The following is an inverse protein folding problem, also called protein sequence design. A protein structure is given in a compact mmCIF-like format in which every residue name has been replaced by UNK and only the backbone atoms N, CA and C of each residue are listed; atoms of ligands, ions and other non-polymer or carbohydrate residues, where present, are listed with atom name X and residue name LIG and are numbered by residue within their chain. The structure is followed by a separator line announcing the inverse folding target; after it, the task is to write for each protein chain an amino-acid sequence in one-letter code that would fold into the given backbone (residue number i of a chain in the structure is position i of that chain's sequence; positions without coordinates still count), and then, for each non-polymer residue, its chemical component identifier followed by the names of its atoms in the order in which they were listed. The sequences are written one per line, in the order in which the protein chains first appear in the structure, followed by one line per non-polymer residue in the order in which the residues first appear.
data_IF_997028192250
#
_entry.id   IF_997028192250
#
_cell.length_a   1.000
_cell.length_b   1.000
_cell.length_c   1.000
_cell.angle_alpha   90.00
_cell.angle_beta   90.00
_cell.angle_gamma   90.00
#
_symmetry.space_group_name_H-M   'P 1'
#
loop_
_entity.id
_entity.type
_entity.pdbx_description
1 polymer ?
#
# COMPACT_ATOMS: atom_id res chain seq x y z
N UNK A 1 76.27 -22.80 23.88
CA UNK A 1 76.81 -21.47 23.76
C UNK A 1 76.19 -21.52 22.26
N UNK A 2 75.23 -20.61 22.21
CA UNK A 2 75.49 -18.97 21.81
C UNK A 2 75.96 -18.64 20.39
N UNK A 3 75.59 -18.00 19.02
CA UNK A 3 74.62 -17.29 19.61
C UNK A 3 73.85 -16.80 18.30
N UNK A 4 72.41 -15.93 17.95
CA UNK A 4 72.00 -15.09 17.34
C UNK A 4 72.38 -14.27 15.92
N UNK A 5 71.85 -14.20 14.72
CA UNK A 5 71.60 -12.54 14.49
C UNK A 5 70.40 -12.72 13.08
N UNK A 6 70.19 -12.01 12.45
CA UNK A 6 68.40 -11.87 12.61
C UNK A 6 67.75 -10.67 11.64
N UNK A 7 66.79 -10.57 11.04
CA UNK A 7 65.61 -9.87 10.48
C UNK A 7 65.66 -10.91 8.87
N UNK A 8 64.02 -9.91 8.84
CA UNK A 8 63.57 -9.13 8.74
C UNK A 8 62.03 -9.40 7.75
N UNK A 9 61.13 -8.82 8.72
CA UNK A 9 59.61 -8.89 8.17
C UNK A 9 59.39 -8.17 6.53
N UNK A 10 58.91 -8.82 5.56
CA UNK A 10 58.77 -8.66 4.56
C UNK A 10 57.05 -8.93 4.31
N UNK A 11 55.94 -7.88 3.99
CA UNK A 11 54.75 -7.87 3.74
C UNK A 11 54.71 -7.47 2.53
N UNK A 12 53.36 -8.24 1.51
CA UNK A 12 52.76 -7.59 0.43
C UNK A 12 53.41 -7.28 -0.58
N UNK A 13 52.92 -8.44 -1.71
CA UNK A 13 51.90 -7.84 -2.58
C UNK A 13 51.21 -9.11 -3.89
N UNK A 14 50.87 -9.19 -3.94
CA UNK A 14 49.60 -9.41 -5.25
C UNK A 14 49.67 -10.03 -6.40
N UNK A 15 49.02 -10.41 -7.12
CA UNK A 15 49.24 -10.73 -8.86
C UNK A 15 48.89 -12.70 -9.07
N UNK A 16 47.91 -13.61 -8.90
CA UNK A 16 46.58 -12.95 -9.76
C UNK A 16 46.56 -13.89 -11.08
N UNK A 17 45.06 -15.05 -10.58
CA UNK A 17 44.49 -15.62 -12.26
C UNK A 17 45.48 -16.97 -12.44
N UNK A 18 44.36 -17.98 -12.04
CA UNK A 18 43.93 -19.19 -13.05
C UNK A 18 42.32 -19.33 -12.88
N UNK A 19 41.10 -19.01 -13.53
CA UNK A 19 39.83 -19.44 -14.05
C UNK A 19 39.53 -21.06 -14.07
N UNK A 20 38.98 -21.61 -14.04
CA UNK A 20 37.29 -21.20 -14.72
C UNK A 20 35.72 -21.85 -13.95
N UNK A 21 34.87 -20.79 -14.40
CA UNK A 21 33.22 -20.94 -14.42
C UNK A 21 32.72 -22.36 -13.64
N UNK A 22 31.49 -21.35 -12.99
CA UNK A 22 30.10 -22.47 -13.17
C UNK A 22 29.33 -21.86 -12.95
N UNK A 23 28.45 -21.42 -13.40
CA UNK A 23 26.56 -21.03 -13.12
C UNK A 23 26.48 -20.57 -11.87
N UNK A 24 26.22 -19.24 -11.94
CA UNK A 24 25.89 -18.26 -11.29
C UNK A 24 24.41 -18.69 -11.60
N UNK A 25 23.31 -19.85 -10.80
CA UNK A 25 22.08 -19.30 -10.63
C UNK A 25 22.36 -18.42 -9.55
N UNK A 26 20.84 -16.96 -10.16
CA UNK A 26 20.74 -16.24 -8.73
C UNK A 26 20.14 -17.12 -7.77
N UNK A 27 20.62 -17.27 -6.79
CA UNK A 27 19.86 -17.68 -5.58
C UNK A 27 19.24 -16.49 -4.77
N UNK A 28 18.22 -16.67 -5.35
CA UNK A 28 16.97 -16.01 -4.54
C UNK A 28 17.28 -16.31 -3.17
N UNK A 29 17.20 -14.99 -2.61
CA UNK A 29 17.49 -15.30 -0.87
C UNK A 29 16.50 -16.31 -0.44
N UNK A 30 16.90 -17.61 -0.57
CA UNK A 30 15.87 -18.39 0.24
C UNK A 30 15.25 -17.71 1.67
N UNK A 31 13.87 -17.14 1.72
CA UNK A 31 13.38 -16.62 2.43
C UNK A 31 14.36 -17.54 3.92
N UNK A 32 14.73 -17.35 4.95
CA UNK A 32 14.47 -17.87 6.10
C UNK A 32 13.37 -17.84 6.07
N UNK A 33 12.26 -18.94 6.03
CA UNK A 33 11.13 -18.71 6.29
C UNK A 33 11.13 -19.73 7.65
N UNK A 34 10.57 -19.26 8.73
CA UNK A 34 10.68 -19.91 10.26
C UNK A 34 9.76 -21.08 9.81
N UNK A 35 9.42 -22.44 9.70
CA UNK A 35 9.24 -23.05 9.73
C UNK A 35 7.59 -23.38 10.68
N UNK A 36 6.64 -22.37 10.54
CA UNK A 36 5.01 -21.76 11.43
C UNK A 36 5.15 -23.70 11.55
N UNK A 37 4.49 -24.28 12.28
CA UNK A 37 4.18 -25.89 12.33
C UNK A 37 2.99 -26.06 11.87
N UNK A 38 2.06 -25.19 11.71
CA UNK A 38 0.70 -25.14 10.85
C UNK A 38 0.37 -24.42 9.34
N UNK A 39 0.06 -25.12 8.19
CA UNK A 39 -0.51 -24.39 7.18
C UNK A 39 -1.41 -23.46 7.78
N UNK A 40 -1.02 -21.82 7.07
CA UNK A 40 -2.01 -21.03 7.17
C UNK A 40 -1.87 -19.95 6.24
N UNK A 41 -3.12 -19.53 6.17
CA UNK A 41 -3.71 -18.35 4.97
C UNK A 41 -3.00 -17.16 6.07
N UNK A 42 -2.04 -16.21 5.50
CA UNK A 42 -1.52 -15.38 6.14
C UNK A 42 -1.52 -14.13 4.96
N UNK A 43 -1.89 -12.89 4.90
CA UNK A 43 -2.07 -12.02 4.23
C UNK A 43 -1.79 -10.84 4.72
N UNK A 44 -0.87 -10.31 4.37
CA UNK A 44 -0.15 -8.92 4.11
C UNK A 44 -1.27 -7.58 3.14
N UNK A 45 -1.29 -6.40 3.91
CA UNK A 45 -1.82 -5.65 2.64
C UNK A 45 -1.16 -4.03 2.62
N UNK A 46 -0.93 -3.55 1.91
CA UNK A 46 -0.23 -2.39 2.14
C UNK A 46 -0.76 -1.00 0.65
N UNK A 47 -1.03 -0.17 1.62
CA UNK A 47 -1.75 1.09 0.75
C UNK A 47 -0.19 2.22 0.11
N UNK A 48 -0.42 1.95 -0.89
CA UNK A 48 0.49 3.39 -1.98
C UNK A 48 0.38 4.40 -0.89
N UNK A 49 2.03 4.64 -0.88
CA UNK A 49 2.28 6.35 -0.09
C UNK A 49 1.19 7.12 -2.04
N UNK A 50 1.38 8.56 -1.25
CA UNK A 50 0.94 9.55 -2.02
C UNK A 50 2.16 10.02 -3.32
N UNK A 51 1.88 10.34 -4.27
CA UNK A 51 3.03 10.76 -4.81
C UNK A 51 3.74 11.89 -4.77
N UNK A 52 4.93 12.19 -4.25
CA UNK A 52 5.89 12.97 -3.97
C UNK A 52 6.61 13.65 -5.04
N UNK A 53 6.95 14.58 -5.59
CA UNK A 53 7.82 15.39 -6.45
C UNK A 53 8.84 15.42 -5.38
N UNK A 54 10.19 14.73 -5.67
CA UNK A 54 11.47 14.51 -4.74
C UNK A 54 11.85 15.61 -5.47
N UNK A 55 12.11 16.63 -6.50
CA UNK A 55 12.59 17.56 -6.06
C UNK A 55 12.04 18.79 -5.31
N UNK A 56 11.20 19.27 -5.32
CA UNK A 56 10.50 20.21 -4.56
C UNK A 56 9.97 19.48 -3.32
N UNK A 57 9.68 18.23 -2.55
CA UNK A 57 9.01 17.65 -1.76
C UNK A 57 7.41 18.41 -1.48
N UNK A 58 7.00 18.46 -2.92
CA UNK A 58 5.49 18.94 -2.51
C UNK A 58 4.71 17.50 -3.23
N UNK A 59 3.65 17.43 -3.11
CA UNK A 59 2.53 16.47 -2.94
C UNK A 59 2.46 16.56 -4.27
N UNK A 60 2.25 15.36 -5.19
CA UNK A 60 1.55 15.37 -6.94
C UNK A 60 0.05 15.36 -6.96
N UNK A 61 -0.62 16.30 -7.14
CA UNK A 61 -1.88 16.11 -7.53
C UNK A 61 -2.79 15.44 -8.64
N UNK A 62 -1.78 13.85 -8.91
CA UNK A 62 -2.41 13.20 -10.10
C UNK A 62 -3.17 12.04 -9.70
N UNK A 63 -4.04 11.80 -8.58
CA UNK A 63 -5.21 11.14 -8.48
C UNK A 63 -6.50 11.55 -8.12
N UNK A 64 -7.33 11.28 -9.32
CA UNK A 64 -8.62 12.21 -9.84
C UNK A 64 -9.81 11.11 -8.69
N UNK A 65 -10.18 12.18 -8.25
CA UNK A 65 -11.58 12.13 -7.66
C UNK A 65 -12.84 12.46 -8.29
N UNK A 66 -13.58 11.62 -8.28
CA UNK A 66 -14.68 11.61 -9.41
C UNK A 66 -16.11 12.33 -8.59
N UNK A 67 -16.89 13.00 -9.59
CA UNK A 67 -18.46 13.15 -9.12
C UNK A 67 -19.24 12.30 -9.17
N UNK A 68 -19.89 11.87 -8.24
CA UNK A 68 -21.13 10.46 -7.87
C UNK A 68 -20.42 9.28 -8.57
N UNK A 69 -21.34 7.98 -7.82
CA UNK A 69 -20.68 7.22 -7.44
C UNK A 69 -20.96 6.20 -9.28
N UNK A 70 -21.11 6.52 -10.36
CA UNK A 70 -21.72 5.80 -11.51
C UNK A 70 -21.25 6.43 -12.54
N UNK A 71 -20.36 7.72 -12.27
CA UNK A 71 -19.43 8.17 -13.74
C UNK A 71 -17.65 8.02 -13.11
N UNK A 72 -16.75 7.56 -13.83
CA UNK A 72 -15.60 7.32 -14.14
C UNK A 72 -15.27 8.06 -14.81
N UNK A 73 -16.22 9.25 -15.52
CA UNK A 73 -15.88 10.31 -16.45
C UNK A 73 -15.51 11.90 -16.19
N UNK A 74 -16.40 12.40 -15.09
CA UNK A 74 -16.28 13.16 -14.54
C UNK A 74 -15.32 13.67 -12.84
N UNK A 75 -14.05 14.05 -13.81
CA UNK A 75 -13.60 14.42 -12.15
C UNK A 75 -13.78 15.51 -12.02
N UNK A 76 -14.50 15.98 -10.42
CA UNK A 76 -14.46 16.68 -9.80
C UNK A 76 -12.93 17.53 -9.61
N UNK A 77 -11.96 17.14 -8.84
CA UNK A 77 -10.52 17.50 -8.57
C UNK A 77 -9.59 16.53 -8.41
N UNK A 78 -8.53 16.69 -8.56
CA UNK A 78 -7.06 16.05 -8.80
C UNK A 78 -6.45 16.30 -7.44
N UNK A 79 -5.49 14.89 -6.23
CA UNK A 79 -5.67 14.74 -5.44
C UNK A 79 -4.02 13.82 -5.06
N UNK A 80 -3.48 14.03 -3.95
CA UNK A 80 -1.96 13.61 -3.89
C UNK A 80 -2.73 12.32 -2.49
N UNK A 81 -3.35 11.10 -3.04
CA UNK A 81 -3.61 10.55 -2.05
C UNK A 81 -3.55 8.91 -2.81
N UNK A 82 -3.53 7.77 -1.37
CA UNK A 82 -3.16 6.27 -1.98
C UNK A 82 -3.93 5.72 -3.05
N UNK A 83 -3.94 5.43 -4.19
CA UNK A 83 -3.99 5.19 -5.45
C UNK A 83 -4.39 3.64 -6.01
N UNK A 84 -3.47 2.71 -4.73
CA UNK A 84 -3.43 1.34 -5.20
C UNK A 84 -3.46 0.96 -3.97
N UNK A 85 -3.76 -0.76 -3.35
CA UNK A 85 -3.60 -0.79 -2.69
C UNK A 85 -2.96 -2.51 -2.74
N UNK A 86 -2.36 -3.00 -2.37
CA UNK A 86 -1.42 -4.56 -2.48
C UNK A 86 -1.94 -5.67 -1.76
N UNK A 87 -2.55 -6.47 -1.91
CA UNK A 87 -2.55 -7.81 -1.31
C UNK A 87 -1.47 -8.86 -1.84
N UNK A 88 -0.97 -9.48 -0.55
CA UNK A 88 -0.03 -10.32 -0.24
C UNK A 88 -0.09 -11.56 0.15
N UNK A 89 0.29 -12.88 -0.35
CA UNK A 89 0.00 -14.05 0.46
C UNK A 89 1.19 -14.18 1.19
N UNK A 90 1.85 -14.02 2.70
CA UNK A 90 2.95 -13.70 2.85
C UNK A 90 2.69 -15.39 4.07
N UNK A 91 1.18 -16.13 4.04
CA UNK A 91 1.15 -17.26 4.60
C UNK A 91 1.89 -18.69 3.54
N UNK A 92 1.47 -20.01 3.79
CA UNK A 92 2.13 -21.15 3.84
C UNK A 92 1.29 -21.72 2.98
N UNK A 93 0.01 -21.74 2.70
CA UNK A 93 -1.82 -22.03 1.59
C UNK A 93 -1.95 -21.17 0.99
N UNK A 94 -2.77 -20.92 -0.30
CA UNK A 94 -3.19 -20.64 -1.26
C UNK A 94 -4.42 -19.82 -0.55
N UNK A 95 -4.63 -18.67 -0.40
CA UNK A 95 -5.69 -17.63 0.11
C UNK A 95 -6.66 -17.13 -1.15
N UNK A 96 -8.06 -17.97 -0.87
CA UNK A 96 -8.71 -17.84 -1.75
C UNK A 96 -10.02 -17.12 -1.26
N UNK A 97 -10.09 -16.11 -2.41
CA UNK A 97 -10.87 -14.76 -2.20
C UNK A 97 -10.60 -13.92 -0.98
N UNK A 98 -9.68 -13.35 -0.78
CA UNK A 98 -9.41 -12.63 0.00
C UNK A 98 -10.00 -11.23 0.11
N UNK A 99 -10.15 -10.92 1.60
CA UNK A 99 -11.29 -9.57 1.52
C UNK A 99 -10.58 -8.97 2.73
N UNK A 100 -11.79 -7.66 3.08
CA UNK A 100 -11.19 -7.07 4.33
C UNK A 100 -12.53 -5.70 4.33
N UNK A 101 -11.40 -4.84 5.33
CA UNK A 101 -12.88 -3.55 5.35
C UNK A 101 -11.19 -2.44 4.72
N UNK A 102 -11.88 -1.55 3.84
CA UNK A 102 -11.34 0.07 3.77
C UNK A 102 -12.53 1.17 4.54
N UNK A 103 -11.75 1.91 5.47
CA UNK A 103 -12.18 3.00 5.65
C UNK A 103 -11.71 4.65 5.02
N UNK A 104 -12.67 5.06 4.70
CA UNK A 104 -12.01 6.94 4.33
C UNK A 104 -12.43 7.54 5.43
N UNK A 105 -11.86 8.62 5.59
CA UNK A 105 -12.13 9.77 6.32
C UNK A 105 -11.63 11.12 5.78
N UNK A 106 -12.77 11.55 4.74
CA UNK A 106 -12.18 13.42 4.46
C UNK A 106 -12.85 14.63 5.50
N UNK A 107 -12.25 15.16 5.74
CA UNK A 107 -11.66 16.53 6.24
C UNK A 107 -11.18 17.68 5.98
N UNK A 108 -12.33 19.21 6.09
CA UNK A 108 -11.65 20.68 5.78
C UNK A 108 -10.37 20.47 6.56
N UNK A 109 -9.57 21.25 6.01
CA UNK A 109 -8.58 21.01 6.79
C UNK A 109 -7.99 22.55 6.87
N UNK A 110 -8.58 23.31 5.75
CA UNK A 110 -8.29 24.78 5.58
C UNK A 110 -9.25 25.79 6.21
N UNK A 111 -10.48 25.47 6.58
CA UNK A 111 -11.29 26.17 7.24
C UNK A 111 -12.43 25.76 8.60
N UNK A 112 -11.79 24.67 8.59
CA UNK A 112 -12.24 23.69 9.73
C UNK A 112 -11.14 23.20 11.32
N UNK A 113 -10.64 24.13 11.73
CA UNK A 113 -9.65 23.53 12.96
C UNK A 113 -10.38 22.75 13.81
N UNK A 114 -11.98 22.49 14.05
CA UNK A 114 -12.42 21.98 14.77
C UNK A 114 -12.73 20.44 14.28
N UNK A 115 -12.79 19.45 12.76
CA UNK A 115 -13.04 18.78 12.48
C UNK A 115 -14.28 18.31 11.77
N UNK A 116 -15.26 19.38 11.93
CA UNK A 116 -16.74 18.97 11.69
C UNK A 116 -17.24 18.73 10.65
N UNK A 117 -16.58 19.83 9.90
CA UNK A 117 -16.94 19.40 8.34
C UNK A 117 -16.31 18.41 6.95
N UNK A 118 -17.29 17.33 7.25
CA UNK A 118 -16.43 15.66 6.53
C UNK A 118 -17.45 15.87 5.97
N UNK A 119 -16.99 14.75 4.60
CA UNK A 119 -17.49 14.69 3.61
C UNK A 119 -17.06 13.33 3.16
N UNK A 120 -18.89 12.60 2.75
CA UNK A 120 -18.49 11.24 2.43
C UNK A 120 -17.72 11.03 1.35
N UNK A 121 -16.80 10.03 1.32
CA UNK A 121 -15.95 9.82 0.23
C UNK A 121 -16.06 8.25 -0.05
N UNK A 122 -16.63 7.86 -1.33
CA UNK A 122 -17.04 6.35 -1.75
C UNK A 122 -15.79 5.96 -2.57
N UNK A 123 -15.54 4.33 -2.41
CA UNK A 123 -14.67 3.99 -2.95
C UNK A 123 -14.87 2.58 -4.31
N UNK A 124 -13.74 2.42 -5.07
CA UNK A 124 -14.24 1.47 -5.80
C UNK A 124 -13.04 1.70 -6.39
N UNK A 125 -13.04 0.13 -7.33
CA UNK A 125 -11.59 -0.54 -8.43
C UNK A 125 -12.34 -0.50 -9.90
N UNK A 126 -11.21 -0.45 -10.38
CA UNK A 126 -10.83 -0.57 -12.45
C UNK A 126 -11.15 -2.20 -12.31
N UNK A 127 -10.29 -2.73 -11.34
CA UNK A 127 -10.25 -4.00 -11.21
C UNK A 127 -11.49 -4.97 -11.40
N UNK A 128 -12.35 -5.50 -12.46
CA UNK A 128 -13.43 -6.18 -12.24
C UNK A 128 -13.81 -7.35 -11.55
N UNK A 129 -12.53 -8.14 -10.78
CA UNK A 129 -12.28 -9.03 -9.94
C UNK A 129 -12.76 -8.52 -8.40
N UNK A 130 -12.62 -7.65 -7.99
CA UNK A 130 -12.52 -6.41 -6.53
C UNK A 130 -13.94 -5.62 -7.04
N UNK A 131 -14.68 -6.31 -5.98
CA UNK A 131 -15.25 -5.57 -5.30
C UNK A 131 -15.92 -5.02 -4.24
N UNK A 132 -16.05 -3.67 -3.86
CA UNK A 132 -16.41 -2.64 -2.51
C UNK A 132 -18.08 -3.01 -2.44
N UNK A 133 -18.52 -2.85 -1.28
CA UNK A 133 -19.85 -2.86 -0.67
C UNK A 133 -19.80 -2.03 0.39
N UNK A 134 -20.83 -1.10 0.51
CA UNK A 134 -20.99 -0.12 1.64
C UNK A 134 -21.32 -0.77 2.76
N UNK A 135 -20.24 -0.67 3.94
CA UNK A 135 -20.37 -1.58 5.21
C UNK A 135 -21.01 -0.43 6.29
N UNK A 136 -21.06 0.79 6.10
CA UNK A 136 -21.40 1.81 6.93
C UNK A 136 -20.69 3.16 6.98
N UNK A 137 -20.92 3.59 8.38
CA UNK A 137 -20.29 5.17 8.38
C UNK A 137 -19.98 5.15 10.31
N UNK A 138 -19.31 5.48 10.52
CA UNK A 138 -19.24 5.65 11.77
C UNK A 138 -18.84 6.94 12.49
N UNK A 139 -19.00 7.66 11.72
CA UNK A 139 -19.52 9.44 11.80
C UNK A 139 -19.50 9.65 10.32
N UNK A 140 -20.71 11.05 10.56
CA UNK A 140 -20.25 12.11 9.17
C UNK A 140 -19.21 12.03 8.31
N UNK A 141 -19.14 11.71 6.96
CA UNK A 141 -17.91 11.71 6.52
C UNK A 141 -16.87 10.62 6.47
N UNK A 142 -16.95 9.71 7.45
CA UNK A 142 -16.09 8.30 7.39
C UNK A 142 -16.99 6.78 7.02
N UNK A 143 -17.02 7.06 6.11
CA UNK A 143 -17.62 5.77 5.54
C UNK A 143 -16.36 4.44 5.40
N UNK A 144 -17.27 3.59 5.53
CA UNK A 144 -16.57 2.53 5.24
C UNK A 144 -17.27 1.07 4.35
N UNK A 145 -16.34 0.59 4.24
CA UNK A 145 -16.58 -0.89 2.80
C UNK A 145 -15.75 -1.72 3.11
N UNK A 146 -16.46 -3.01 3.01
CA UNK A 146 -16.21 -4.36 2.69
C UNK A 146 -15.62 -4.46 1.28
N UNK A 147 -14.43 -4.79 1.24
CA UNK A 147 -13.36 -5.46 0.13
C UNK A 147 -13.65 -6.83 -0.09
N UNK A 148 -13.37 -7.27 -1.38
CA UNK A 148 -13.42 -8.60 -1.83
C UNK A 148 -12.68 -8.86 -3.11
N UNK A 149 -11.54 -9.79 -3.16
CA UNK A 149 -11.16 -9.97 -4.71
C UNK A 149 -11.69 -11.12 -5.33
N UNK A 150 -11.90 -10.98 -6.15
CA UNK A 150 -12.45 -13.12 -6.36
C UNK A 150 -11.54 -13.35 -7.38
N UNK A 151 -10.65 -13.82 -6.53
CA UNK A 151 -9.27 -14.96 -6.97
C UNK A 151 -8.66 -15.80 -6.41
N UNK A 152 -7.50 -16.02 -6.33
CA UNK A 152 -6.51 -17.10 -5.33
C UNK A 152 -4.98 -17.10 -5.59
N UNK A 153 -4.67 -16.47 -4.56
CA UNK A 153 -3.02 -15.97 -4.12
C UNK A 153 -3.07 -16.67 -3.68
N UNK A 154 -1.40 -17.47 -4.35
CA UNK A 154 -0.25 -18.44 -3.85
C UNK A 154 0.71 -17.94 -3.13
N UNK A 155 0.71 -18.92 -2.07
CA UNK A 155 2.23 -18.63 -1.44
C UNK A 155 2.87 -17.62 -2.01
N UNK A 156 3.49 -16.05 -1.61
CA UNK A 156 3.91 -15.04 -1.74
C UNK A 156 3.71 -14.17 -3.72
N UNK A 157 2.64 -14.60 -4.16
CA UNK A 157 1.61 -13.79 -4.88
C UNK A 157 1.02 -12.69 -4.29
N UNK A 158 0.84 -11.94 -4.93
CA UNK A 158 0.31 -10.36 -5.00
C UNK A 158 -0.76 -10.14 -5.96
N UNK A 159 -1.45 -9.17 -5.46
CA UNK A 159 -2.38 -8.43 -6.41
C UNK A 159 -2.26 -7.28 -6.03
N UNK A 160 -2.44 -6.12 -7.16
CA UNK A 160 -1.96 -4.61 -6.97
C UNK A 160 -3.59 -4.15 -7.25
N UNK A 161 -4.76 -3.89 -6.57
CA UNK A 161 -6.05 -3.44 -6.47
C UNK A 161 -5.63 -1.96 -6.84
N UNK A 162 -6.36 -1.04 -7.89
CA UNK A 162 -6.40 0.17 -8.33
C UNK A 162 -7.57 1.03 -7.32
N UNK A 163 -7.75 2.12 -6.50
CA UNK A 163 -8.54 2.62 -5.81
C UNK A 163 -8.89 3.64 -6.91
N UNK A 164 -10.45 4.10 -6.56
CA UNK A 164 -10.83 5.65 -7.33
C UNK A 164 -11.79 5.65 -6.16
N UNK A 165 -11.28 7.20 -5.66
CA UNK A 165 -12.61 7.73 -5.17
C UNK A 165 -13.20 8.67 -5.71
N UNK A 166 -14.25 8.21 -5.18
CA UNK A 166 -15.86 9.32 -5.80
C UNK A 166 -16.46 10.27 -4.94
N UNK A 167 -16.79 11.69 -4.84
CA UNK A 167 -17.90 12.45 -4.07
C UNK A 167 -18.78 12.68 -4.47
N UNK A 168 -20.26 12.63 -3.59
CA UNK A 168 -21.61 12.93 -4.17
C UNK A 168 -21.62 14.80 -3.85
N UNK A 169 -21.08 15.31 -3.14
CA UNK A 169 -20.72 17.03 -2.86
C UNK A 169 -19.21 16.90 -2.65
N UNK A 170 -18.72 17.61 -3.70
CA UNK A 170 -16.94 17.67 -3.33
C UNK A 170 -16.81 19.00 -2.77
N UNK A 171 -15.91 19.14 -2.02
CA UNK A 171 -15.79 20.34 -0.77
C UNK A 171 -15.32 21.52 -2.50
N UNK A 172 -16.30 23.08 -1.88
CA UNK A 172 -15.79 24.12 -2.68
C UNK A 172 -14.74 25.07 -2.11
N UNK A 173 -13.51 25.00 -2.78
CA UNK A 173 -12.85 26.18 -2.69
C UNK A 173 -11.73 25.89 -0.99
N UNK A 174 -11.95 24.91 -0.38
CA UNK A 174 -11.02 24.39 0.63
C UNK A 174 -9.65 23.42 0.16
N UNK A 175 -8.78 23.36 1.11
CA UNK A 175 -7.88 22.20 1.53
C UNK A 175 -8.75 21.35 2.03
N UNK A 176 -8.74 19.85 1.84
CA UNK A 176 -8.99 19.06 2.57
C UNK A 176 -7.92 18.03 2.35
N UNK A 177 -7.90 16.88 3.54
CA UNK A 177 -7.53 15.52 3.66
C UNK A 177 -7.93 14.45 3.40
N UNK A 178 -7.64 13.62 2.82
CA UNK A 178 -8.50 12.22 2.85
C UNK A 178 -7.12 10.90 3.58
N UNK A 179 -8.28 10.51 4.70
CA UNK A 179 -7.61 9.65 5.60
C UNK A 179 -7.96 8.14 4.81
N UNK A 180 -7.35 7.21 4.21
CA UNK A 180 -7.31 5.84 4.33
C UNK A 180 -6.74 4.69 5.25
N UNK A 181 -7.98 4.16 5.51
CA UNK A 181 -7.42 3.07 6.10
C UNK A 181 -7.82 1.60 5.35
N UNK A 182 -6.60 0.57 5.51
CA UNK A 182 -7.13 -0.70 5.23
C UNK A 182 -6.88 -1.85 5.84
N UNK A 183 -7.92 -2.72 6.05
CA UNK A 183 -7.57 -3.88 6.67
C UNK A 183 -7.85 -5.21 5.30
N UNK A 184 -6.93 -6.51 5.64
CA UNK A 184 -7.23 -7.59 5.71
C UNK A 184 -7.95 -8.87 6.42
N UNK A 185 -8.64 -9.33 6.12
CA UNK A 185 -9.00 -10.69 7.14
C UNK A 185 -8.39 -12.06 5.92
N UNK A 186 -7.60 -12.94 6.99
CA UNK A 186 -6.92 -13.64 7.11
C UNK A 186 -7.71 -15.13 7.60
N UNK A 187 -7.54 -16.31 7.48
CA UNK A 187 -8.72 -17.26 7.62
C UNK A 187 -7.51 -18.17 8.44
N UNK A 188 -7.28 -17.98 9.67
CA UNK A 188 -7.60 -18.61 11.37
C UNK A 188 -8.20 -17.44 12.22
N UNK A 189 -9.17 -17.49 12.87
CA UNK A 189 -9.87 -16.40 14.02
C UNK A 189 -10.27 -14.87 13.52
N UNK A 190 -10.36 -15.27 12.43
CA UNK A 190 -10.78 -13.84 12.29
C UNK A 190 -10.45 -12.38 12.93
N UNK A 191 -8.87 -12.66 13.18
CA UNK A 191 -8.05 -11.75 13.08
C UNK A 191 -8.10 -10.77 12.31
N UNK A 192 -7.42 -9.63 11.88
CA UNK A 192 -7.16 -8.38 11.46
C UNK A 192 -5.84 -7.99 11.58
N UNK A 193 -5.28 -9.18 11.42
CA UNK A 193 -3.55 -8.52 11.88
C UNK A 193 -3.01 -7.46 11.37
N UNK A 194 -3.22 -7.34 9.57
CA UNK A 194 -2.57 -6.53 9.08
C UNK A 194 -3.41 -5.21 8.69
N UNK A 195 -3.39 -4.00 9.19
CA UNK A 195 -3.41 -2.94 9.06
C UNK A 195 -2.70 -1.75 8.61
N UNK A 196 -3.26 -1.02 7.60
CA UNK A 196 -2.46 0.14 7.06
C UNK A 196 -3.20 1.07 6.86
N UNK A 197 -2.79 2.46 7.31
CA UNK A 197 -2.82 3.63 7.34
C UNK A 197 -2.03 4.45 6.47
N UNK A 198 -3.31 5.20 5.58
CA UNK A 198 -2.02 6.33 4.84
C UNK A 198 -3.09 7.48 4.87
N UNK A 199 -2.55 8.68 5.02
CA UNK A 199 -2.71 9.91 4.75
C UNK A 199 -2.84 10.24 3.67
N UNK A 200 -3.39 11.02 2.87
CA UNK A 200 -2.92 12.09 1.82
C UNK A 200 -3.65 13.23 1.75
N UNK A 201 -2.91 14.72 0.79
CA UNK A 201 -3.45 16.01 1.13
C UNK A 201 -4.33 16.31 0.03
N UNK A 202 -5.00 16.86 -0.09
CA UNK A 202 -5.81 17.65 -1.40
C UNK A 202 -6.26 19.55 -0.93
N UNK A 203 -5.62 19.60 -2.19
CA UNK A 203 -6.15 21.16 -2.57
C UNK A 203 -7.28 21.25 -3.50
N UNK A 204 -8.42 21.24 -3.01
CA UNK A 204 -9.94 21.63 -3.41
C UNK A 204 -9.92 22.78 -3.89
N UNK A 205 -9.41 22.56 -5.44
CA UNK A 205 -9.72 23.49 -6.96
C UNK A 205 -10.72 22.76 -7.89
N UNK A 206 -12.20 22.68 -8.24
CA UNK A 206 -13.27 22.44 -9.20
C UNK A 206 -12.09 23.29 -10.23
N UNK A 207 -12.40 22.04 -10.58
CA UNK A 207 -11.44 22.20 -12.42
C UNK A 207 -13.54 22.42 -13.07
N UNK A 208 -13.43 23.57 -14.28
CA UNK A 208 -14.68 23.58 -14.74
C UNK A 208 -14.12 22.58 -16.22
#
# INVERSE_FOLDING_TARGET
MTAHTPKRRTVLKAGAWAAPAVLATSAIPAYAASFEETPRTDLAILLSDPTVDWSTFEPVYDSPIYRGPTTTTNVAAYASFPNTMTITNVGTVPAVNPSGTLLTDMNDVATDATGSNRAGTYVNSSDPLVTFAYAGQAGWGSPSFTWTYSGTLQPGESVEIPLRYYVNFPFWNVQYELFVAVTVIDEMDGDSDDNFEHMGVTQGRVIY
#
